data_IF_575393576059
#
_entry.id   IF_575393576059
#
_cell.length_a   1.000
_cell.length_b   1.000
_cell.length_c   1.000
_cell.angle_alpha   90.00
_cell.angle_beta   90.00
_cell.angle_gamma   90.00
#
_symmetry.space_group_name_H-M   'P 1'
#
loop_
_entity.id
_entity.type
_entity.pdbx_description
1 polymer ?
#
# COMPACT_ATOMS: atom_id res chain seq x y z
N UNK A 1 -28.79 22.81 38.35
CA UNK A 1 -29.04 22.69 36.94
C UNK A 1 -28.14 22.38 35.83
N UNK A 2 -27.69 21.45 35.42
CA UNK A 2 -26.55 20.70 34.47
C UNK A 2 -27.02 20.65 33.40
N UNK A 3 -26.61 21.46 32.84
CA UNK A 3 -27.25 21.30 30.83
C UNK A 3 -26.87 20.62 30.57
N UNK A 4 -27.21 19.75 29.75
CA UNK A 4 -26.82 18.39 28.94
C UNK A 4 -26.28 19.33 27.80
N UNK A 5 -25.21 19.30 27.02
CA UNK A 5 -24.94 19.32 25.72
C UNK A 5 -24.86 17.96 25.28
N UNK A 6 -26.39 17.73 24.44
CA UNK A 6 -26.27 16.66 23.63
C UNK A 6 -25.71 17.50 22.45
N UNK A 7 -24.61 16.38 21.87
CA UNK A 7 -23.98 16.81 20.91
C UNK A 7 -24.78 15.80 19.90
N UNK A 8 -25.74 15.96 19.36
CA UNK A 8 -26.56 15.50 18.06
C UNK A 8 -25.25 15.56 16.93
N UNK A 9 -24.80 15.08 16.56
CA UNK A 9 -23.86 15.39 15.29
C UNK A 9 -24.73 14.47 13.91
N UNK A 10 -25.15 15.41 13.67
CA UNK A 10 -26.22 14.56 12.57
C UNK A 10 -25.40 13.96 11.48
N UNK A 11 -25.70 12.77 11.52
CA UNK A 11 -25.35 11.43 10.74
C UNK A 11 -25.14 11.53 9.36
N UNK A 12 -25.94 12.58 8.77
CA UNK A 12 -26.25 12.67 7.81
C UNK A 12 -25.06 13.64 7.01
N UNK A 13 -24.33 14.96 7.87
CA UNK A 13 -23.39 15.64 7.23
C UNK A 13 -21.95 14.95 7.68
N UNK A 14 -22.12 13.85 8.56
CA UNK A 14 -20.60 13.14 8.62
C UNK A 14 -20.65 12.22 7.67
N UNK A 15 -21.85 11.21 6.88
CA UNK A 15 -21.97 10.76 5.97
C UNK A 15 -21.10 11.74 4.61
N UNK A 16 -21.77 13.01 4.33
CA UNK A 16 -21.64 13.43 3.83
C UNK A 16 -20.08 14.01 3.47
N UNK A 17 -19.40 14.37 4.69
CA UNK A 17 -17.92 14.40 5.26
C UNK A 17 -17.30 13.58 4.87
N UNK A 18 -17.45 12.68 5.22
CA UNK A 18 -16.59 11.01 4.93
C UNK A 18 -17.19 10.73 3.39
N UNK A 19 -18.50 10.46 2.70
CA UNK A 19 -17.96 10.67 1.33
C UNK A 19 -17.12 11.66 0.64
N UNK A 20 -17.32 12.72 0.98
CA UNK A 20 -16.44 13.91 0.21
C UNK A 20 -15.04 13.39 0.49
N UNK A 21 -14.24 13.15 1.86
CA UNK A 21 -13.15 12.74 1.74
C UNK A 21 -12.47 11.41 1.22
N UNK A 22 -13.24 10.18 1.38
CA UNK A 22 -13.66 9.11 0.46
C UNK A 22 -13.11 9.22 -0.77
N UNK A 23 -14.12 10.36 -1.53
CA UNK A 23 -13.54 10.60 -2.99
C UNK A 23 -12.26 11.57 -3.10
N UNK A 24 -11.65 12.34 -2.10
CA UNK A 24 -10.56 13.26 -2.33
C UNK A 24 -9.45 12.01 -1.67
N UNK A 25 -9.60 11.50 -0.99
CA UNK A 25 -8.05 10.55 -0.60
C UNK A 25 -7.52 9.55 -1.71
N UNK A 26 -7.92 8.68 -2.44
CA UNK A 26 -7.94 8.09 -3.00
C UNK A 26 -7.02 8.85 -4.33
N UNK A 27 -7.48 9.74 -4.86
CA UNK A 27 -7.38 10.74 -5.47
C UNK A 27 -5.66 11.29 -5.41
N UNK A 28 -5.94 11.71 -4.30
CA UNK A 28 -4.39 12.47 -3.36
C UNK A 28 -3.57 11.33 -3.69
N UNK A 29 -3.36 9.83 -2.75
CA UNK A 29 -2.87 8.79 -3.17
C UNK A 29 -2.23 8.27 -4.69
N UNK A 30 -3.33 8.38 -5.41
CA UNK A 30 -2.90 8.30 -7.12
C UNK A 30 -1.96 9.22 -7.38
N UNK A 31 -2.11 10.58 -7.29
CA UNK A 31 -1.24 11.78 -7.73
C UNK A 31 -0.05 11.25 -6.80
N UNK A 32 0.06 11.28 -5.57
CA UNK A 32 1.29 10.86 -5.12
C UNK A 32 2.40 9.68 -5.42
N UNK A 33 1.43 8.61 -5.84
CA UNK A 33 2.20 7.47 -6.55
C UNK A 33 2.55 7.77 -8.11
N UNK A 34 1.53 8.66 -8.68
CA UNK A 34 2.13 9.51 -10.01
C UNK A 34 3.50 10.08 -9.46
N UNK A 35 3.37 10.95 -9.06
CA UNK A 35 5.06 11.52 -8.30
C UNK A 35 5.84 10.40 -7.75
N UNK A 36 5.56 9.65 -7.18
CA UNK A 36 6.68 8.53 -6.67
C UNK A 36 7.13 7.23 -7.78
N UNK A 37 6.19 7.44 -8.96
CA UNK A 37 7.13 6.59 -9.33
C UNK A 37 7.17 7.42 -11.17
N UNK A 38 7.18 8.65 -10.95
CA UNK A 38 7.46 9.32 -11.85
C UNK A 38 9.91 9.15 -11.71
N UNK A 39 9.78 9.14 -13.21
CA UNK A 39 11.34 9.07 -13.48
C UNK A 39 12.39 9.18 -12.34
N UNK A 40 11.89 10.36 -11.98
CA UNK A 40 13.32 10.66 -11.06
C UNK A 40 13.30 9.72 -9.60
N UNK A 41 11.88 9.78 -9.66
CA UNK A 41 11.93 8.91 -8.20
C UNK A 41 11.59 7.10 -8.45
N UNK A 42 11.71 6.68 -9.49
CA UNK A 42 11.94 5.32 -10.27
C UNK A 42 13.84 5.34 -10.25
N UNK A 43 14.30 6.34 -10.62
CA UNK A 43 15.69 6.19 -10.49
C UNK A 43 16.46 6.37 -9.02
N UNK A 44 15.57 7.07 -8.11
CA UNK A 44 16.53 7.23 -7.17
C UNK A 44 15.60 5.46 -6.11
N UNK A 45 14.51 5.05 -6.39
CA UNK A 45 14.37 3.75 -5.96
C UNK A 45 15.45 2.74 -6.23
N UNK A 46 15.82 2.71 -8.21
CA UNK A 46 16.79 1.89 -8.56
C UNK A 46 17.70 2.28 -7.97
N UNK A 47 18.22 2.76 -7.78
CA UNK A 47 19.78 3.31 -6.85
C UNK A 47 19.52 2.85 -5.68
N UNK A 48 18.76 3.00 -4.65
CA UNK A 48 18.82 2.40 -3.33
C UNK A 48 18.55 0.96 -3.04
N UNK A 49 18.28 0.03 -4.39
CA UNK A 49 17.51 -0.95 -4.62
C UNK A 49 19.09 -1.69 -4.67
N UNK A 50 19.92 -0.96 -6.18
CA UNK A 50 21.33 -1.13 -6.38
C UNK A 50 22.27 -1.13 -5.22
N UNK A 51 21.96 -0.40 -4.71
CA UNK A 51 22.74 0.33 -3.41
C UNK A 51 22.84 -1.32 -2.29
N UNK A 52 21.84 -1.47 -1.99
CA UNK A 52 21.65 -2.72 -0.99
C UNK A 52 21.88 -3.70 -1.49
N UNK A 53 21.65 -4.10 -2.70
CA UNK A 53 22.35 -4.90 -3.42
C UNK A 53 23.91 -5.04 -3.46
N UNK A 54 24.72 -3.91 -3.55
CA UNK A 54 25.69 -4.51 -3.76
C UNK A 54 26.73 -4.38 -2.10
N UNK A 55 25.78 -3.50 -1.12
CA UNK A 55 26.06 -3.58 0.29
C UNK A 55 26.09 -5.59 0.57
N UNK A 56 24.76 -6.61 0.37
CA UNK A 56 24.78 -7.73 0.69
C UNK A 56 26.11 -8.40 -0.11
N UNK A 57 26.06 -8.23 -1.21
CA UNK A 57 27.57 -8.88 -2.19
C UNK A 57 28.80 -8.12 -1.39
N UNK A 58 29.41 -7.28 -0.42
CA UNK A 58 30.12 -7.03 -0.09
C UNK A 58 30.17 -7.31 1.35
N UNK A 59 29.10 -8.05 2.09
CA UNK A 59 28.89 -8.45 3.47
C UNK A 59 29.23 -10.11 3.08
N UNK A 60 29.71 -10.50 1.70
CA UNK A 60 29.80 -11.41 1.74
C UNK A 60 28.53 -12.48 0.93
N UNK A 61 27.61 -11.98 0.81
CA UNK A 61 26.18 -12.72 0.51
C UNK A 61 26.67 -13.25 -1.20
N UNK A 62 26.35 -14.74 -1.75
CA UNK A 62 26.64 -14.90 -2.95
C UNK A 62 25.69 -13.98 -3.99
N UNK A 63 25.95 -13.74 -5.07
CA UNK A 63 25.59 -12.85 -5.93
C UNK A 63 23.99 -13.39 -6.51
N UNK A 64 23.95 -14.29 -6.41
CA UNK A 64 22.51 -14.89 -6.55
C UNK A 64 21.52 -14.77 -5.84
N UNK A 65 21.89 -15.07 -4.42
CA UNK A 65 21.14 -15.15 -3.34
C UNK A 65 20.41 -13.00 -2.61
N UNK A 66 22.16 -12.25 -2.49
CA UNK A 66 21.56 -11.23 -3.03
C UNK A 66 20.93 -10.64 -3.57
N UNK A 67 20.94 -10.94 -5.00
CA UNK A 67 19.60 -10.32 -6.42
C UNK A 67 18.43 -10.91 -5.85
N UNK A 68 18.43 -12.25 -5.21
CA UNK A 68 17.14 -12.47 -5.28
C UNK A 68 16.72 -11.69 -3.98
N UNK A 69 16.91 -11.18 -2.83
CA UNK A 69 17.03 -10.84 -1.74
C UNK A 69 16.79 -9.66 -2.21
N UNK A 70 17.38 -8.39 -2.99
CA UNK A 70 16.99 -6.95 -3.80
C UNK A 70 15.66 -7.38 -4.35
N UNK A 71 15.74 -7.86 -5.22
CA UNK A 71 14.25 -8.64 -6.14
C UNK A 71 13.16 -8.74 -4.86
N UNK A 72 13.17 -9.58 -4.02
CA UNK A 72 12.30 -9.73 -3.20
C UNK A 72 11.70 -8.02 -2.04
N UNK A 73 12.70 -7.44 -1.93
CA UNK A 73 12.96 -6.26 -1.32
C UNK A 73 11.79 -5.13 -2.33
N UNK A 74 11.98 -5.21 -3.65
CA UNK A 74 11.65 -4.09 -4.57
C UNK A 74 9.68 -4.75 -4.52
N UNK A 75 10.04 -5.95 -4.40
CA UNK A 75 8.74 -6.86 -5.12
C UNK A 75 7.77 -6.23 -3.61
N UNK A 76 7.76 -6.11 -2.72
CA UNK A 76 7.04 -6.01 -0.80
C UNK A 76 7.07 -4.47 -1.43
N UNK A 77 7.99 -3.41 -1.79
CA UNK A 77 7.72 -1.66 -1.70
C UNK A 77 6.93 -2.22 -2.83
N UNK A 78 6.80 -2.77 -3.84
CA UNK A 78 5.56 -2.39 -4.85
C UNK A 78 4.76 -2.81 -4.54
N UNK A 79 4.51 -3.66 -3.85
CA UNK A 79 2.96 -4.48 -3.36
C UNK A 79 2.80 -3.62 -2.37
N UNK A 80 3.16 -2.62 -1.36
CA UNK A 80 3.16 -2.16 -0.23
C UNK A 80 2.44 -1.07 -0.71
N UNK A 81 2.76 -0.44 -1.97
CA UNK A 81 2.55 0.65 -2.74
C UNK A 81 1.20 0.44 -3.48
N UNK A 82 0.98 -0.64 -4.15
CA UNK A 82 -0.17 -1.11 -4.89
C UNK A 82 -1.13 -0.91 -3.43
N UNK A 83 -1.15 -1.89 -2.72
CA UNK A 83 -1.62 -2.03 -1.62
C UNK A 83 -2.88 -0.56 -1.14
N UNK A 84 -1.69 0.09 -0.91
CA UNK A 84 -1.92 1.80 -1.04
C UNK A 84 -2.93 2.34 -1.85
N UNK A 85 -2.54 2.11 -3.17
CA UNK A 85 -3.26 2.69 -3.88
C UNK A 85 -4.38 2.07 -4.37
N UNK A 86 -4.33 0.81 -4.60
CA UNK A 86 -6.41 -0.05 -4.39
C UNK A 86 -6.79 -0.49 -3.49
N UNK A 87 -7.75 0.12 -2.71
CA UNK A 87 -8.44 -0.67 -1.77
C UNK A 87 -10.18 0.41 -2.23
N UNK A 88 -9.81 0.09 -3.77
CA UNK A 88 -11.42 0.26 -4.31
C UNK A 88 -11.73 -1.30 -4.74
N UNK A 89 -12.24 -2.06 -4.24
CA UNK A 89 -12.92 -3.28 -4.61
C UNK A 89 -12.53 -4.48 -5.43
N UNK A 90 -12.43 -5.38 -4.64
CA UNK A 90 -12.18 -6.93 -5.68
C UNK A 90 -12.50 -8.20 -4.67
N UNK A 91 -14.07 -8.38 -5.25
CA UNK A 91 -14.29 -9.43 -4.23
C UNK A 91 -13.80 -10.56 -3.92
N UNK A 92 -13.45 -11.22 -2.93
CA UNK A 92 -12.92 -12.47 -2.43
C UNK A 92 -13.97 -13.57 -3.05
N UNK A 93 -13.58 -14.18 -3.86
CA UNK A 93 -14.45 -15.31 -3.99
C UNK A 93 -14.00 -16.64 -3.40
N UNK A 94 -14.45 -17.41 -2.64
CA UNK A 94 -14.18 -18.40 -2.41
C UNK A 94 -15.20 -19.52 -3.01
N UNK A 95 -13.64 -20.59 -3.28
CA UNK A 95 -14.54 -21.71 -3.82
C UNK A 95 -13.31 -23.03 -3.99
N UNK A 96 -12.97 -23.90 -2.80
CA UNK A 96 -12.56 -24.90 -2.68
C UNK A 96 -13.27 -25.41 -1.55
N UNK A 97 -14.06 -26.23 -0.99
CA UNK A 97 -14.39 -27.06 -0.81
C UNK A 97 -13.73 -28.37 -0.88
N UNK A 98 -12.98 -28.77 -0.25
CA UNK A 98 -12.21 -30.08 -0.33
C UNK A 98 -12.20 -30.34 1.37
N UNK A 99 -13.54 -31.18 1.83
CA UNK A 99 -13.38 -32.03 2.99
C UNK A 99 -14.81 -32.70 2.80
N UNK A 100 -14.61 -33.78 2.01
CA UNK A 100 -15.08 -34.72 2.36
C UNK A 100 -14.80 -36.35 2.89
N UNK A 101 -14.36 -35.73 4.72
CA UNK A 101 -13.99 -36.82 5.30
C UNK A 101 -15.36 -37.10 6.34
N UNK A 102 -15.68 -38.45 6.50
CA UNK A 102 -16.84 -38.90 7.15
C UNK A 102 -18.16 -39.94 6.41
#
# INVERSE_FOLDING_TARGET
MSGEHSSDIPVKEITELLDAVGQKVPKLISDLLGTLFSEQAGTQLGKSVGLFYRELVNNGIPETEALAMAKAYMSSLANALSSIGVRGGSKHEHGEDIEGCC
#
